data_IF_380043876217
#
_entry.id   IF_380043876217
#
_cell.length_a   1.000
_cell.length_b   1.000
_cell.length_c   1.000
_cell.angle_alpha   90.00
_cell.angle_beta   90.00
_cell.angle_gamma   90.00
#
_symmetry.space_group_name_H-M   'P 1'
#
loop_
_entity.id
_entity.type
_entity.pdbx_description
1 polymer ?
#
# COMPACT_ATOMS: atom_id res chain seq x y z
N UNK A 1 -8.02 -0.84 20.72
CA UNK A 1 -7.50 0.23 20.89
C UNK A 1 -8.48 0.21 19.06
N UNK A 2 -8.81 0.98 18.69
CA UNK A 2 -8.91 1.56 17.53
C UNK A 2 -8.08 2.13 16.30
N UNK A 3 -7.52 1.72 15.29
CA UNK A 3 -6.65 2.10 14.71
C UNK A 3 -7.06 2.31 13.40
N UNK A 4 -5.82 3.20 12.87
CA UNK A 4 -6.02 3.30 11.20
C UNK A 4 -4.59 3.57 11.08
N UNK A 5 -4.53 2.21 9.92
CA UNK A 5 -3.38 2.09 9.21
C UNK A 5 -2.95 2.98 7.72
N UNK A 6 -1.62 3.82 7.56
CA UNK A 6 -1.39 4.78 6.69
C UNK A 6 0.58 3.78 5.83
N UNK A 7 -0.08 3.27 4.96
CA UNK A 7 1.46 2.68 4.63
C UNK A 7 1.86 3.65 3.15
N UNK A 8 2.61 3.84 3.14
CA UNK A 8 4.02 4.17 1.94
C UNK A 8 4.06 3.10 1.22
N UNK A 9 3.95 2.90 0.14
CA UNK A 9 4.16 2.22 -1.20
C UNK A 9 5.64 1.77 -1.20
N UNK A 10 6.07 2.76 -1.33
CA UNK A 10 7.69 2.70 -1.74
C UNK A 10 8.46 2.17 -0.63
N UNK A 11 8.30 2.63 0.87
CA UNK A 11 9.04 2.48 2.00
C UNK A 11 8.79 0.52 2.21
N UNK A 12 7.14 0.21 2.13
CA UNK A 12 6.91 -1.09 1.88
C UNK A 12 7.58 -1.91 0.78
N UNK A 13 7.70 -1.22 -0.49
CA UNK A 13 8.54 -2.50 -1.22
C UNK A 13 9.87 -2.18 -1.26
N UNK A 14 10.53 -1.34 -1.05
CA UNK A 14 12.08 -1.63 -0.71
C UNK A 14 12.41 -2.39 0.27
N UNK A 15 11.13 -1.96 1.69
CA UNK A 15 11.88 -2.49 2.86
C UNK A 15 11.60 -3.94 2.80
N UNK A 16 10.36 -4.59 2.29
CA UNK A 16 9.96 -5.87 1.97
C UNK A 16 9.76 -6.68 1.18
N UNK A 17 9.21 -5.99 0.21
CA UNK A 17 8.88 -6.40 -0.96
C UNK A 17 10.05 -6.85 -2.40
N UNK A 18 10.90 -5.90 -2.04
CA UNK A 18 11.74 -5.85 -3.41
C UNK A 18 12.64 -7.48 -3.43
N UNK A 19 12.70 -7.56 -4.29
CA UNK A 19 13.67 -9.12 -4.97
C UNK A 19 12.55 -10.87 -3.95
N UNK A 20 11.66 -9.99 -3.73
CA UNK A 20 10.75 -11.20 -3.51
C UNK A 20 9.93 -12.01 -4.41
N UNK A 21 8.90 -12.99 -4.55
CA UNK A 21 8.05 -12.96 -5.52
C UNK A 21 6.37 -12.64 -5.04
N UNK A 22 6.30 -12.17 -4.15
CA UNK A 22 5.30 -11.70 -3.21
C UNK A 22 4.54 -10.06 -3.30
N UNK A 23 4.96 -10.34 -5.12
CA UNK A 23 4.22 -8.40 -5.06
C UNK A 23 2.69 -8.39 -4.82
N UNK A 24 1.91 -9.11 -4.67
CA UNK A 24 0.17 -9.00 -4.03
C UNK A 24 0.13 -9.27 -2.87
N UNK A 25 0.40 -8.86 -1.82
CA UNK A 25 0.41 -8.70 -0.30
C UNK A 25 -0.52 -7.97 0.18
N UNK A 26 -1.16 -9.25 0.71
CA UNK A 26 -2.84 -8.84 1.73
C UNK A 26 -2.31 -8.29 3.11
N UNK A 27 -2.35 -6.74 2.24
CA UNK A 27 -2.06 -5.66 3.82
C UNK A 27 -2.88 -5.37 4.81
N UNK A 28 -4.37 -5.75 4.46
CA UNK A 28 -5.25 -6.34 5.39
C UNK A 28 -4.89 -7.31 6.67
N UNK A 29 -5.13 -8.36 5.90
CA UNK A 29 -4.11 -9.58 6.73
C UNK A 29 -3.29 -9.39 7.62
N UNK A 30 -2.02 -8.91 6.71
CA UNK A 30 -0.73 -8.41 7.41
C UNK A 30 -0.69 -7.31 8.41
N UNK A 31 -1.54 -6.57 8.64
CA UNK A 31 -1.89 -5.67 9.79
C UNK A 31 -3.24 -5.98 10.82
N UNK A 32 -3.76 -6.97 10.66
CA UNK A 32 -4.37 -7.93 11.84
C UNK A 32 -3.53 -8.58 12.40
N UNK A 33 -2.16 -9.42 11.72
CA UNK A 33 -0.99 -10.26 12.29
C UNK A 33 -0.65 -9.44 12.99
N UNK A 34 -0.24 -8.58 12.86
CA UNK A 34 0.85 -7.45 13.19
C UNK A 34 0.36 -6.57 14.49
N UNK A 35 -1.10 -6.52 14.81
CA UNK A 35 -1.83 -5.61 15.58
C UNK A 35 -2.60 -6.42 16.22
N UNK A 36 -2.41 -7.73 16.54
CA UNK A 36 -3.69 -8.52 16.92
C UNK A 36 -4.74 -8.07 18.07
N UNK A 37 -4.73 -6.79 18.95
CA UNK A 37 -4.96 -6.80 19.90
C UNK A 37 -5.63 -5.08 19.30
N UNK A 38 -5.64 -4.68 17.93
CA UNK A 38 -5.90 -3.34 17.76
C UNK A 38 -7.69 -3.51 16.62
N UNK A 39 -8.38 -3.31 16.63
CA UNK A 39 -9.17 -3.21 16.01
C UNK A 39 -8.78 -2.10 14.92
N UNK A 40 -8.79 -2.53 13.34
CA UNK A 40 -8.13 -1.56 12.58
C UNK A 40 -9.35 -1.47 11.70
N UNK A 41 -9.72 0.20 11.73
CA UNK A 41 -10.94 0.51 10.89
C UNK A 41 -10.70 0.58 9.53
N UNK A 42 -9.51 1.41 9.07
CA UNK A 42 -8.94 1.61 7.66
C UNK A 42 -7.74 1.09 7.32
N UNK A 43 -7.26 0.56 6.23
CA UNK A 43 -5.90 0.86 5.76
C UNK A 43 -6.05 1.09 4.56
N UNK A 44 -5.10 2.36 4.29
CA UNK A 44 -4.96 3.18 3.11
C UNK A 44 -3.81 3.24 2.77
N UNK A 45 -3.13 3.43 1.76
CA UNK A 45 -2.03 2.61 0.74
C UNK A 45 -1.57 4.28 0.36
N UNK A 46 -0.68 4.87 0.36
CA UNK A 46 -0.22 6.01 0.07
C UNK A 46 0.83 5.67 -1.19
N UNK A 47 0.94 6.34 -2.62
CA UNK A 47 1.86 5.61 -3.44
C UNK A 47 2.32 7.36 -4.18
N UNK A 48 3.43 7.59 -4.50
CA UNK A 48 3.99 8.68 -5.17
C UNK A 48 3.10 9.31 -6.50
N UNK A 49 2.54 10.57 -6.74
CA UNK A 49 2.01 10.64 -8.49
C UNK A 49 2.79 10.04 -9.30
N UNK A 50 2.40 9.15 -10.19
CA UNK A 50 3.53 8.77 -11.29
C UNK A 50 3.11 9.58 -12.49
N UNK A 51 4.09 10.12 -13.02
CA UNK A 51 3.98 11.26 -14.03
C UNK A 51 3.85 10.12 -15.20
N UNK A 52 2.80 10.67 -15.92
CA UNK A 52 2.71 9.60 -17.25
C UNK A 52 3.69 9.92 -18.38
N UNK A 53 4.00 8.79 -19.02
CA UNK A 53 4.81 8.64 -19.94
C UNK A 53 4.38 9.27 -21.28
N UNK A 54 5.18 10.23 -22.08
CA UNK A 54 4.01 10.79 -23.70
C UNK A 54 3.57 9.61 -24.36
N UNK A 55 4.31 8.50 -24.57
CA UNK A 55 4.00 7.49 -25.22
C UNK A 55 2.60 6.51 -25.09
N UNK A 56 2.73 6.57 -23.73
CA UNK A 56 1.47 5.99 -22.89
C UNK A 56 0.38 6.81 -22.54
N UNK A 57 -0.69 6.46 -22.94
CA UNK A 57 -2.07 7.64 -22.41
C UNK A 57 -3.30 6.31 -21.93
N UNK A 58 -2.66 5.97 -20.58
CA UNK A 58 -3.31 5.41 -19.94
C UNK A 58 -3.45 6.05 -18.72
N UNK A 59 -4.93 6.72 -18.77
CA UNK A 59 -5.32 7.72 -17.95
C UNK A 59 -5.23 6.55 -16.09
N UNK A 60 -4.59 7.54 -15.12
CA UNK A 60 -4.27 7.01 -14.08
C UNK A 60 -5.17 8.25 -13.17
N UNK A 61 -6.65 7.58 -13.21
CA UNK A 61 -7.14 8.59 -11.95
C UNK A 61 -6.75 8.28 -11.02
N UNK A 62 -6.16 8.88 -10.31
CA UNK A 62 -6.08 8.64 -9.05
C UNK A 62 -7.43 9.06 -8.11
N UNK A 63 -8.38 8.72 -7.05
CA UNK A 63 -9.06 8.96 -6.66
C UNK A 63 -8.49 9.73 -5.54
N UNK A 64 -8.62 11.09 -5.45
CA UNK A 64 -8.59 12.02 -4.57
C UNK A 64 -9.92 12.44 -3.65
#
# INVERSE_FOLDING_TARGET
MRTYVYIDDFTLYYGALKGTDYKWLDLSALMSNLLPRNNIIRVELFTARIKPRPSCSRRITVLD
#
